data_IF_994210707337
#
_entry.id   IF_994210707337
#
_cell.length_a   1.000
_cell.length_b   1.000
_cell.length_c   1.000
_cell.angle_alpha   90.00
_cell.angle_beta   90.00
_cell.angle_gamma   90.00
#
_symmetry.space_group_name_H-M   'P 1'
#
loop_
_entity.id
_entity.type
_entity.pdbx_description
1 polymer ?
#
# COMPACT_ATOMS: atom_id res chain seq x y z
N UNK A 1 -8.63 -9.95 -17.20
CA UNK A 1 -9.30 -9.62 -15.50
C UNK A 1 -9.30 -7.71 -16.07
N UNK A 2 -10.19 -7.85 -15.24
CA UNK A 2 -10.72 -5.76 -15.32
C UNK A 2 -11.46 -5.53 -14.23
N UNK A 3 -11.45 -4.32 -13.91
CA UNK A 3 -11.95 -3.95 -12.74
C UNK A 3 -12.66 -2.09 -13.25
N UNK A 4 -13.35 -1.83 -12.49
CA UNK A 4 -14.27 -0.30 -13.13
C UNK A 4 -13.17 0.80 -12.41
N UNK A 5 -12.29 0.05 -11.49
CA UNK A 5 -11.52 1.89 -11.11
C UNK A 5 -10.01 1.58 -10.66
N UNK A 6 -9.50 2.19 -10.38
CA UNK A 6 -8.29 2.04 -9.81
C UNK A 6 -8.02 1.67 -8.22
N UNK A 7 -8.99 2.63 -7.57
CA UNK A 7 -9.03 1.93 -6.39
C UNK A 7 -8.77 0.03 -6.30
N UNK A 8 -10.55 -0.40 -7.23
CA UNK A 8 -10.56 -1.82 -7.59
C UNK A 8 -9.13 -2.35 -7.74
N UNK A 9 -8.92 -2.25 -8.80
CA UNK A 9 -7.61 -2.59 -9.16
C UNK A 9 -6.15 -3.00 -7.78
N UNK A 10 -6.20 -1.78 -7.53
CA UNK A 10 -5.29 -1.86 -6.06
C UNK A 10 -5.55 -2.82 -5.15
N UNK A 11 -6.67 -2.36 -4.82
CA UNK A 11 -7.33 -3.20 -3.58
C UNK A 11 -7.19 -4.68 -3.77
N UNK A 12 -7.36 -5.25 -5.10
CA UNK A 12 -7.29 -6.56 -5.26
C UNK A 12 -5.94 -6.95 -5.51
N UNK A 13 -4.84 -6.12 -6.02
CA UNK A 13 -3.10 -6.60 -5.71
C UNK A 13 -2.83 -6.62 -4.47
N UNK A 14 -3.44 -5.37 -3.53
CA UNK A 14 -3.10 -5.75 -2.34
C UNK A 14 -3.65 -6.94 -1.34
N UNK A 15 -4.79 -7.93 -2.14
CA UNK A 15 -5.55 -8.60 -1.39
C UNK A 15 -4.41 -9.76 -1.67
N UNK A 16 -4.08 -9.76 -3.00
CA UNK A 16 -2.85 -10.91 -3.73
C UNK A 16 -1.69 -10.89 -2.82
N UNK A 17 -1.01 -9.55 -2.97
CA UNK A 17 -0.09 -9.53 -2.32
C UNK A 17 0.05 -10.29 -0.73
N UNK A 18 -1.01 -9.96 -0.01
CA UNK A 18 -1.63 -10.07 1.45
C UNK A 18 -1.16 -11.97 1.80
N UNK A 19 -2.03 -12.42 1.10
CA UNK A 19 -2.33 -13.79 0.63
C UNK A 19 -0.91 -14.63 0.10
N UNK A 20 -0.11 -13.86 -0.73
CA UNK A 20 1.52 -14.59 -1.15
C UNK A 20 2.56 -13.95 -0.56
N UNK A 21 2.03 -13.29 0.59
CA UNK A 21 3.12 -12.83 1.79
C UNK A 21 4.26 -12.08 1.06
N UNK A 22 4.07 -11.36 0.33
CA UNK A 22 5.03 -10.10 -0.18
C UNK A 22 4.44 -8.87 -0.38
N UNK A 23 5.55 -7.47 -0.41
CA UNK A 23 5.14 -6.37 -0.31
C UNK A 23 4.97 -5.79 -1.84
N UNK A 24 4.96 -4.77 -2.27
CA UNK A 24 4.81 -4.17 -4.08
C UNK A 24 5.17 -2.51 -3.87
N UNK A 25 5.38 -1.99 -4.56
CA UNK A 25 4.99 -0.80 -4.34
C UNK A 25 4.64 -0.32 -6.05
N UNK A 26 4.68 1.41 -6.29
CA UNK A 26 3.82 1.65 -7.34
C UNK A 26 5.47 2.23 -8.35
N UNK A 27 6.09 1.62 -9.55
CA UNK A 27 7.21 1.91 -10.32
C UNK A 27 6.62 3.44 -10.70
N UNK A 28 5.43 3.47 -11.55
CA UNK A 28 5.54 4.10 -12.58
C UNK A 28 3.90 4.86 -13.13
N UNK A 29 3.64 5.70 -12.81
CA UNK A 29 2.42 6.45 -13.33
C UNK A 29 2.70 7.17 -14.64
N UNK A 30 1.74 6.52 -15.61
CA UNK A 30 1.48 7.34 -16.85
C UNK A 30 0.05 8.00 -17.32
N UNK A 31 0.09 9.45 -17.32
CA UNK A 31 -1.21 9.94 -17.47
C UNK A 31 -1.36 10.32 -18.96
N UNK A 32 -2.60 10.37 -19.14
CA UNK A 32 -3.03 10.75 -20.59
C UNK A 32 -2.26 12.03 -21.10
N UNK A 33 -1.75 12.09 -22.40
CA UNK A 33 -1.04 13.18 -22.57
C UNK A 33 -2.43 14.14 -23.28
N UNK A 34 -3.44 14.12 -23.15
CA UNK A 34 -4.19 14.97 -23.51
C UNK A 34 -5.03 16.07 -21.85
N UNK A 35 -5.10 15.18 -21.30
CA UNK A 35 -5.33 14.98 -19.94
C UNK A 35 -4.65 14.35 -18.54
N UNK A 36 -3.70 15.40 -17.88
CA UNK A 36 -2.77 15.22 -16.86
C UNK A 36 -3.69 14.01 -16.03
N UNK A 37 -5.07 14.40 -15.46
CA UNK A 37 -5.74 14.03 -14.40
C UNK A 37 -5.79 12.55 -14.61
N UNK A 38 -6.33 12.08 -15.82
CA UNK A 38 -6.57 10.49 -16.04
C UNK A 38 -4.78 10.02 -16.30
N UNK A 39 -4.93 8.96 -15.22
CA UNK A 39 -3.77 8.52 -15.15
C UNK A 39 -4.41 6.70 -16.25
N UNK A 40 -3.62 6.66 -17.20
CA UNK A 40 -3.72 6.02 -18.50
C UNK A 40 -2.77 4.23 -18.45
N UNK A 41 -1.63 4.39 -17.18
CA UNK A 41 -1.17 3.37 -16.82
C UNK A 41 -0.42 3.59 -15.82
N UNK A 42 -0.23 2.31 -14.63
CA UNK A 42 0.41 1.96 -13.83
C UNK A 42 1.82 0.28 -13.37
N UNK A 43 2.32 1.03 -13.41
CA UNK A 43 3.07 -0.50 -13.18
C UNK A 43 3.74 -0.35 -11.35
N UNK A 44 3.42 -1.86 -10.83
CA UNK A 44 3.59 -1.89 -9.66
C UNK A 44 5.18 -3.48 -9.76
N UNK A 45 6.18 -2.62 -9.02
CA UNK A 45 7.05 -3.94 -8.72
C UNK A 45 7.22 -4.69 -7.28
N UNK A 46 7.87 -5.67 -6.99
CA UNK A 46 8.26 -5.92 -5.68
C UNK A 46 8.93 -4.89 -4.89
N UNK A 47 8.79 -5.09 -3.58
CA UNK A 47 9.64 -4.03 -2.63
C UNK A 47 11.01 -4.73 -2.71
N UNK A 48 11.23 -5.77 -3.13
CA UNK A 48 13.15 -6.24 -3.43
C UNK A 48 13.00 -6.40 -4.74
N UNK A 49 12.41 -5.62 -5.84
CA UNK A 49 12.29 -5.68 -7.28
C UNK A 49 14.07 -4.69 -7.57
N UNK A 50 14.70 -3.93 -6.80
CA UNK A 50 16.06 -3.40 -7.14
C UNK A 50 17.10 -4.37 -6.73
N UNK A 51 18.02 -4.17 -7.18
CA UNK A 51 19.33 -4.58 -6.66
C UNK A 51 20.05 -3.50 -6.05
N UNK A 52 20.91 -3.89 -5.14
CA UNK A 52 22.13 -2.90 -4.75
C UNK A 52 22.89 -3.20 -5.32
N UNK A 53 22.80 -1.78 -5.94
CA UNK A 53 24.59 -0.95 -6.47
C UNK A 53 25.26 -0.80 -5.49
N UNK A 54 26.49 -1.56 -5.40
CA UNK A 54 27.40 -1.36 -4.49
C UNK A 54 27.91 0.35 -4.77
N UNK A 55 27.46 1.01 -4.17
CA UNK A 55 28.13 2.48 -4.21
C UNK A 55 29.57 2.77 -2.63
N UNK A 56 30.37 2.61 -4.30
CA UNK A 56 31.49 2.64 -3.52
C UNK A 56 31.78 3.70 -2.21
N UNK A 57 31.92 2.93 -0.96
CA UNK A 57 32.35 3.82 0.06
C UNK A 57 31.58 4.90 0.58
N UNK A 58 30.70 4.43 1.57
CA UNK A 58 30.42 5.03 2.46
C UNK A 58 30.40 4.49 3.94
N UNK A 59 31.02 4.64 4.83
CA UNK A 59 31.19 4.46 5.91
C UNK A 59 29.81 3.41 6.96
N UNK A 60 30.48 2.21 6.91
CA UNK A 60 29.15 1.12 8.15
C UNK A 60 28.19 1.80 8.68
N UNK A 61 28.81 2.93 9.76
CA UNK A 61 28.00 3.25 10.42
C UNK A 61 26.78 4.08 10.45
N UNK A 62 26.80 4.80 8.98
CA UNK A 62 25.62 5.44 8.54
C UNK A 62 24.32 4.60 7.97
N UNK A 63 24.23 3.78 7.84
CA UNK A 63 23.57 2.50 7.03
C UNK A 63 22.50 2.38 8.36
N UNK A 64 21.81 3.13 7.93
CA UNK A 64 19.77 2.93 8.38
C UNK A 64 19.71 1.23 8.25
N UNK A 65 19.48 0.55 9.05
CA UNK A 65 19.03 -0.91 9.05
C UNK A 65 17.74 -1.00 8.25
N UNK A 66 18.02 -1.21 6.61
CA UNK A 66 16.97 -1.23 5.88
C UNK A 66 16.61 -2.91 6.06
N UNK A 67 15.57 -3.52 6.69
CA UNK A 67 15.23 -4.62 6.80
C UNK A 67 14.68 -5.77 5.07
N UNK A 68 14.99 -4.80 3.81
CA UNK A 68 14.24 -5.06 2.60
C UNK A 68 15.78 -5.88 2.11
N UNK A 69 16.18 -6.88 1.89
CA UNK A 69 17.61 -7.35 1.25
C UNK A 69 16.82 -6.76 -0.05
N UNK A 70 17.37 -6.38 -1.08
CA UNK A 70 16.91 -5.71 -2.62
C UNK A 70 18.01 -7.28 -3.02
N UNK A 71 17.30 -7.91 -3.44
CA UNK A 71 17.14 -9.12 -4.18
C UNK A 71 17.31 -8.88 -5.97
N UNK A 72 16.53 -7.96 -6.77
CA UNK A 72 16.24 -7.50 -8.12
C UNK A 72 15.48 -8.23 -8.94
N UNK A 73 14.13 -8.77 -7.55
CA UNK A 73 12.78 -9.79 -7.65
C UNK A 73 12.43 -9.19 -9.38
N UNK A 74 11.88 -9.81 -9.92
CA UNK A 74 11.13 -9.95 -11.30
C UNK A 74 9.86 -9.16 -11.41
N UNK A 75 9.43 -9.83 -10.12
CA UNK A 75 7.96 -9.33 -10.29
C UNK A 75 7.48 -8.20 -10.34
N UNK A 76 6.52 -8.53 -11.60
CA UNK A 76 5.72 -6.91 -11.73
C UNK A 76 4.81 -7.16 -12.44
N UNK A 77 3.83 -6.03 -12.72
CA UNK A 77 2.42 -6.34 -13.01
C UNK A 77 2.17 -4.88 -14.19
N UNK A 78 1.79 -4.80 -14.75
CA UNK A 78 1.16 -3.79 -15.76
C UNK A 78 -0.02 -3.65 -16.15
N UNK A 79 -1.17 -2.27 -15.65
CA UNK A 79 -2.32 -2.35 -16.07
C UNK A 79 -2.51 -0.80 -16.25
N UNK A 80 -3.31 -0.72 -17.48
CA UNK A 80 -3.87 0.14 -18.08
C UNK A 80 -5.28 0.52 -17.93
N UNK A 81 -5.43 1.30 -18.42
CA UNK A 81 -6.98 2.23 -18.73
C UNK A 81 -7.46 1.64 -19.85
N UNK A 82 -8.28 1.35 -20.41
CA UNK A 82 -8.49 1.73 -21.60
C UNK A 82 -9.13 3.08 -22.53
N UNK A 83 -8.85 3.35 -23.73
CA UNK A 83 -9.59 4.54 -23.83
C UNK A 83 -10.67 4.04 -24.45
N UNK A 84 -11.01 3.56 -25.18
CA UNK A 84 -12.67 3.05 -25.12
C UNK A 84 -13.41 2.22 -24.20
N UNK A 85 -12.68 1.73 -23.21
CA UNK A 85 -13.89 0.99 -22.01
C UNK A 85 -13.63 1.55 -20.63
N UNK A 86 -14.75 1.65 -19.79
CA UNK A 86 -15.03 2.43 -18.12
C UNK A 86 -14.13 1.67 -17.82
N UNK A 87 -12.39 1.03 -17.62
CA UNK A 87 -12.05 0.54 -16.69
C UNK A 87 -10.54 0.53 -16.59
N UNK A 88 -9.33 -0.31 -15.92
CA UNK A 88 -8.78 -0.32 -15.80
C UNK A 88 -8.22 -2.19 -16.10
N UNK A 89 -7.45 -2.48 -16.31
CA UNK A 89 -7.74 -4.07 -17.06
C UNK A 89 -5.68 -4.24 -16.79
N UNK A 90 -5.36 -5.82 -16.18
CA UNK A 90 -4.36 -6.12 -16.31
C UNK A 90 -3.88 -6.56 -18.07
N UNK A 91 -2.29 -6.00 -17.84
CA UNK A 91 -1.96 -5.88 -18.93
C UNK A 91 -1.12 -6.89 -19.54
N UNK A 92 -0.35 -6.91 -18.30
CA UNK A 92 0.56 -8.13 -18.37
C UNK A 92 1.48 -8.14 -16.50
N UNK A 93 1.59 -9.49 -16.34
CA UNK A 93 2.14 -10.07 -15.05
C UNK A 93 3.18 -10.84 -15.29
N UNK A 94 4.37 -10.52 -14.71
CA UNK A 94 5.83 -11.34 -14.30
C UNK A 94 5.41 -11.90 -12.98
N UNK A 95 4.93 -13.15 -12.65
CA UNK A 95 4.32 -13.63 -11.61
C UNK A 95 6.01 -14.39 -10.60
N UNK A 96 7.25 -14.18 -11.17
CA UNK A 96 8.17 -14.97 -10.51
C UNK A 96 9.26 -14.27 -9.66
N UNK A 97 8.97 -14.70 -8.39
CA UNK A 97 10.07 -14.06 -7.67
C UNK A 97 11.13 -15.13 -7.13
N UNK A 98 11.94 -14.17 -7.13
CA UNK A 98 13.59 -15.32 -6.80
C UNK A 98 14.41 -14.86 -5.23
N UNK A 99 13.19 -14.23 -4.20
CA UNK A 99 13.32 -14.34 -2.97
C UNK A 99 12.07 -15.19 -2.03
N UNK A 100 12.33 -15.08 -0.84
CA UNK A 100 11.52 -16.25 0.24
C UNK A 100 10.58 -14.79 0.76
N UNK A 101 8.95 -15.40 0.62
CA UNK A 101 8.07 -14.83 1.01
C UNK A 101 7.89 -14.84 2.74
N UNK A 102 7.59 -13.15 2.79
CA UNK A 102 7.61 -12.71 4.67
C UNK A 102 5.70 -13.32 5.10
N UNK A 103 6.01 -14.07 5.92
CA UNK A 103 4.55 -14.44 6.35
C UNK A 103 4.33 -13.53 7.63
N UNK A 104 4.98 -12.45 8.12
CA UNK A 104 5.05 -11.15 8.61
C UNK A 104 4.57 -9.96 8.12
N UNK A 105 4.76 -10.31 6.80
CA UNK A 105 4.89 -9.04 5.60
C UNK A 105 3.35 -7.76 6.13
N UNK A 106 2.55 -8.40 6.22
CA UNK A 106 0.74 -8.08 6.26
C UNK A 106 1.18 -6.99 7.61
N UNK A 107 1.62 -7.62 8.52
CA UNK A 107 2.03 -6.93 10.16
C UNK A 107 3.15 -5.73 10.15
N UNK A 108 3.79 -6.10 9.59
CA UNK A 108 5.19 -5.24 9.27
C UNK A 108 5.05 -4.43 7.98
N UNK A 109 4.39 -4.49 7.08
CA UNK A 109 4.66 -3.50 5.97
C UNK A 109 3.46 -2.71 6.08
N UNK A 110 4.26 -0.76 6.24
CA UNK A 110 3.20 0.26 6.12
C UNK A 110 1.75 0.01 5.12
N UNK A 111 2.24 -0.26 3.88
CA UNK A 111 0.55 -0.91 2.85
C UNK A 111 -0.27 -1.69 3.28
N UNK A 112 0.21 -2.59 3.75
CA UNK A 112 -1.26 -3.14 4.77
C UNK A 112 -1.74 -2.86 5.92
N UNK A 113 -0.72 -2.15 6.56
CA UNK A 113 -1.56 -1.60 7.59
C UNK A 113 -2.77 -0.18 7.78
N UNK A 114 -3.23 -0.18 6.67
CA UNK A 114 -3.87 1.35 6.22
C UNK A 114 -5.33 0.92 6.72
N UNK A 115 -5.50 2.57 7.39
CA UNK A 115 -7.18 2.28 7.96
C UNK A 115 -8.22 2.12 6.64
N UNK A 116 -9.01 1.44 6.98
CA UNK A 116 -10.03 0.88 6.09
C UNK A 116 -10.97 1.78 6.09
N UNK A 117 -12.16 1.76 5.02
CA UNK A 117 -13.07 3.49 5.42
C UNK A 117 -14.50 3.29 6.59
N UNK A 118 -14.54 1.55 7.41
CA UNK A 118 -15.10 1.20 7.97
C UNK A 118 -14.48 1.77 9.39
N UNK A 119 -13.22 1.82 9.48
CA UNK A 119 -12.14 2.46 10.36
C UNK A 119 -12.39 3.55 10.75
N UNK A 120 -11.88 4.69 9.37
CA UNK A 120 -12.13 5.66 9.72
C UNK A 120 -13.71 6.56 9.52
N UNK A 121 -14.70 5.96 9.02
CA UNK A 121 -15.97 5.82 9.64
C UNK A 121 -16.47 6.06 11.40
N UNK A 122 -15.82 5.33 11.99
CA UNK A 122 -15.49 5.16 13.37
C UNK A 122 -14.92 5.72 14.01
N UNK A 123 -13.66 6.50 13.50
CA UNK A 123 -13.20 7.66 13.99
C UNK A 123 -13.54 9.03 13.66
N UNK A 124 -13.83 8.89 12.68
CA UNK A 124 -14.54 10.04 12.60
C UNK A 124 -15.86 10.56 13.65
N UNK A 125 -16.65 9.29 13.63
CA UNK A 125 -17.81 9.57 14.63
C UNK A 125 -17.87 9.71 15.79
N UNK A 126 -16.46 8.83 16.49
CA UNK A 126 -15.86 9.23 18.09
C UNK A 126 -14.58 10.59 17.79
N UNK A 127 -14.62 10.97 17.01
CA UNK A 127 -13.58 12.21 17.02
C UNK A 127 -14.43 13.51 17.41
N UNK A 128 -15.53 13.25 16.40
CA UNK A 128 -16.27 14.84 16.13
C UNK A 128 -17.31 14.59 17.09
N UNK A 129 -18.06 13.53 16.74
CA UNK A 129 -19.17 13.36 18.17
C UNK A 129 -18.97 13.06 19.44
N UNK A 130 -18.06 11.80 19.33
CA UNK A 130 -17.70 11.24 21.00
C UNK A 130 -16.97 12.22 21.63
N UNK A 131 -16.48 12.68 20.87
CA UNK A 131 -14.90 13.61 21.50
C UNK A 131 -14.04 12.97 21.97
N UNK A 132 -13.89 11.66 22.14
CA UNK A 132 -13.16 10.74 22.54
C UNK A 132 -11.20 11.11 22.28
N UNK A 133 -10.23 11.06 23.24
CA UNK A 133 -8.92 10.31 23.58
C UNK A 133 -8.52 9.51 22.75
N UNK A 134 -7.22 9.89 22.31
CA UNK A 134 -6.64 8.75 20.91
C UNK A 134 -6.21 7.23 21.57
N UNK A 135 -6.26 7.47 23.23
CA UNK A 135 -6.52 6.00 23.73
C UNK A 135 -7.28 5.14 23.62
N UNK A 136 -8.82 5.39 24.21
CA UNK A 136 -10.02 5.18 24.05
C UNK A 136 -10.02 4.86 22.68
N UNK A 137 -10.09 5.56 22.01
CA UNK A 137 -10.47 5.18 19.87
C UNK A 137 -9.28 3.89 19.57
N UNK A 138 -8.09 3.85 20.17
CA UNK A 138 -7.01 3.00 20.02
C UNK A 138 -7.39 1.55 20.25
N UNK A 139 -8.04 1.13 21.20
CA UNK A 139 -8.81 0.42 22.54
C UNK A 139 -9.95 -0.13 21.89
N UNK A 140 -11.02 0.80 20.84
CA UNK A 140 -11.91 0.47 20.46
C UNK A 140 -11.68 0.04 19.13
N UNK A 141 -10.82 0.47 18.21
CA UNK A 141 -10.45 -0.19 17.01
C UNK A 141 -9.89 -1.57 17.09
N UNK A 142 -9.08 -2.12 18.18
CA UNK A 142 -8.48 -3.04 18.27
C UNK A 142 -9.47 -4.19 18.44
N UNK A 143 -10.32 -3.90 19.43
CA UNK A 143 -11.41 -4.59 19.66
C UNK A 143 -13.08 -5.05 18.42
N UNK A 144 -12.89 -3.72 17.81
CA UNK A 144 -13.79 -3.84 16.87
C UNK A 144 -13.39 -4.83 15.21
N UNK A 145 -12.25 -4.56 15.06
CA UNK A 145 -11.30 -5.04 13.96
C UNK A 145 -9.80 -5.86 14.49
N UNK A 146 -10.31 -7.22 15.20
CA UNK A 146 -9.25 -7.37 15.54
C UNK A 146 -8.03 -8.45 14.36
N UNK A 147 -8.65 -8.77 13.27
CA UNK A 147 -8.11 -8.88 12.06
C UNK A 147 -6.90 -8.20 11.49
N UNK A 148 -6.94 -7.08 12.41
CA UNK A 148 -6.45 -5.69 11.62
C UNK A 148 -5.46 -5.24 12.47
N UNK A 149 -4.18 -5.01 11.65
CA UNK A 149 -3.15 -4.32 12.56
C UNK A 149 -3.17 -3.05 12.40
N UNK A 150 -3.09 -2.00 13.80
CA UNK A 150 -3.39 -0.70 13.68
C UNK A 150 -2.04 -0.02 13.92
N UNK A 151 -1.89 0.87 13.26
CA UNK A 151 -0.65 1.64 13.51
C UNK A 151 -1.08 3.10 14.18
N UNK A 152 -0.85 3.00 15.72
CA UNK A 152 -1.20 4.60 16.21
C UNK A 152 -0.83 5.93 15.33
N UNK A 153 0.45 6.10 14.38
CA UNK A 153 0.37 7.07 14.33
C UNK A 153 -0.85 7.41 12.80
N UNK A 154 -0.90 6.90 12.08
CA UNK A 154 -1.96 6.47 11.15
C UNK A 154 -3.39 7.29 12.04
N UNK A 155 -3.80 6.42 13.42
CA UNK A 155 -4.95 7.20 13.96
C UNK A 155 -4.99 8.33 14.14
N UNK A 156 -3.40 8.51 14.80
CA UNK A 156 -3.38 9.84 15.46
C UNK A 156 -3.22 11.24 14.17
N UNK A 157 -3.17 10.68 12.79
CA UNK A 157 -3.09 11.39 11.84
C UNK A 157 -5.04 11.38 11.25
N UNK A 158 -5.42 10.62 11.64
CA UNK A 158 -6.78 10.17 11.33
C UNK A 158 -7.37 11.28 12.05
N UNK A 159 -6.98 11.52 12.91
CA UNK A 159 -8.13 12.23 14.29
C UNK A 159 -7.90 13.42 14.14
N UNK A 160 -6.27 13.88 13.70
CA UNK A 160 -6.12 15.38 13.21
C UNK A 160 -6.85 16.01 12.15
N UNK A 161 -6.99 14.96 11.16
CA UNK A 161 -7.72 15.47 9.62
C UNK A 161 -9.01 15.86 10.23
N UNK A 162 -9.97 15.01 10.97
CA UNK A 162 -11.52 14.67 11.00
C UNK A 162 -11.65 16.31 12.58
N UNK A 163 -10.32 16.34 13.12
CA UNK A 163 -10.79 17.80 14.00
C UNK A 163 -10.27 18.95 13.11
N UNK A 164 -9.89 19.22 11.97
CA UNK A 164 -9.55 20.54 11.47
C UNK A 164 -10.88 20.67 9.86
N UNK A 165 -11.93 19.48 9.81
CA UNK A 165 -12.65 20.16 9.28
C UNK A 165 -14.04 20.78 10.15
#
# INVERSE_FOLDING_TARGET
>A
MEFKTWELAESYLDKYAKYQKFCFWKKRCIQDPNNNTITRRRTYECSQANTHEAQKVILAENRRDRDLEMTGCSWHVNLTFLKSGNGVRINSIIGNHNHNMNPLIAELAPRFQKLTNKMLMQIEFWTIHGKMGVSTQYNLLVALFPNNVINKKDLSNAIQRFKKK
#
